data_IF_924412363134
#
_entry.id   IF_924412363134
#
_cell.length_a   1.000
_cell.length_b   1.000
_cell.length_c   1.000
_cell.angle_alpha   90.00
_cell.angle_beta   90.00
_cell.angle_gamma   90.00
#
_symmetry.space_group_name_H-M   'P 1'
#
loop_
_entity.id
_entity.type
_entity.pdbx_description
1 polymer ?
#
# COMPACT_ATOMS: atom_id res chain seq x y z
N UNK A 1 -0.43 -3.88 2.35
CA UNK A 1 -1.57 -3.16 3.07
C UNK A 1 -0.76 -2.03 3.64
N UNK A 2 -1.58 -0.79 4.01
CA UNK A 2 -1.14 -0.18 4.86
C UNK A 2 -1.87 0.41 5.51
N UNK A 3 -2.00 0.54 7.28
CA UNK A 3 -2.59 1.10 8.06
C UNK A 3 -2.15 2.51 8.68
N UNK A 4 -3.09 2.86 8.86
CA UNK A 4 -2.79 4.69 8.86
C UNK A 4 -3.80 5.24 9.98
N UNK A 5 -3.38 4.60 11.04
CA UNK A 5 -4.60 4.73 12.34
C UNK A 5 -3.93 5.81 13.85
N UNK A 6 -4.83 6.72 13.41
CA UNK A 6 -4.78 7.73 15.11
C UNK A 6 -5.54 7.47 16.21
N UNK A 7 -6.77 6.48 16.21
CA UNK A 7 -8.06 6.10 16.72
C UNK A 7 -7.97 4.98 16.94
N UNK A 8 -6.96 4.10 16.63
CA UNK A 8 -6.76 2.43 17.36
C UNK A 8 -8.16 1.94 16.48
N UNK A 9 -8.61 1.80 15.26
CA UNK A 9 -9.78 1.51 14.83
C UNK A 9 -9.23 1.21 13.19
N UNK A 10 -9.89 0.48 12.24
CA UNK A 10 -10.04 0.60 10.90
C UNK A 10 -9.88 1.35 9.81
N UNK A 11 -11.29 2.11 10.55
CA UNK A 11 -11.37 3.05 10.14
C UNK A 11 -12.20 3.30 8.42
N UNK A 12 -12.05 4.10 7.59
CA UNK A 12 -12.37 3.79 5.83
C UNK A 12 -10.79 2.71 5.64
N UNK A 13 -11.64 1.82 4.50
CA UNK A 13 -11.07 0.80 4.20
C UNK A 13 -11.19 1.28 2.33
N UNK A 14 -9.74 1.31 1.66
CA UNK A 14 -9.60 1.50 0.40
C UNK A 14 -8.67 0.47 -0.22
N UNK A 15 -8.84 0.37 -1.42
CA UNK A 15 -8.43 -0.46 -2.65
C UNK A 15 -8.00 0.30 -3.34
N UNK A 16 -6.35 0.62 -3.77
CA UNK A 16 -6.02 1.14 -5.05
C UNK A 16 -5.51 0.06 -5.81
N UNK A 17 -5.76 0.16 -7.48
CA UNK A 17 -5.55 -0.92 -7.98
C UNK A 17 -4.95 0.27 -9.58
N UNK A 18 -3.50 -0.39 -10.03
CA UNK A 18 -3.05 -0.01 -10.78
C UNK A 18 -4.38 -0.02 -11.96
N UNK A 19 -4.10 0.83 -13.32
CA UNK A 19 -5.12 0.44 -14.10
C UNK A 19 -3.95 0.86 -15.28
N UNK A 20 -3.97 0.18 -16.70
CA UNK A 20 -2.77 0.21 -17.36
C UNK A 20 -4.01 0.94 -18.42
N UNK A 21 -3.12 2.21 -18.72
CA UNK A 21 -3.80 3.19 -19.86
C UNK A 21 -2.80 3.06 -21.25
N UNK A 22 -3.84 2.81 -21.97
CA UNK A 22 -3.31 3.01 -23.46
C UNK A 22 -2.03 3.80 -23.67
N UNK A 23 -2.20 5.27 -22.89
CA UNK A 23 -1.16 6.35 -23.24
C UNK A 23 0.03 5.47 -22.30
N UNK A 24 0.01 5.52 -21.22
CA UNK A 24 1.35 4.67 -21.05
C UNK A 24 1.41 5.65 -19.65
N UNK A 25 0.34 6.67 -18.81
CA UNK A 25 0.32 6.93 -17.70
C UNK A 25 -0.33 6.49 -16.70
N UNK A 26 0.62 6.45 -15.54
CA UNK A 26 -0.21 5.07 -14.33
C UNK A 26 -1.31 6.17 -14.01
N UNK A 27 -2.52 5.44 -14.20
CA UNK A 27 -3.32 5.60 -13.60
C UNK A 27 -4.13 4.47 -12.42
N UNK A 28 -4.50 5.01 -11.10
CA UNK A 28 -5.09 4.49 -9.88
C UNK A 28 -6.42 4.25 -9.87
N UNK A 29 -7.16 3.60 -10.10
CA UNK A 29 -8.65 3.09 -9.38
C UNK A 29 -8.90 2.72 -7.94
N UNK A 30 -9.64 3.53 -7.08
CA UNK A 30 -9.60 3.54 -6.09
C UNK A 30 -10.88 3.03 -5.74
N UNK A 31 -11.23 2.05 -4.91
CA UNK A 31 -12.52 1.36 -5.09
C UNK A 31 -12.69 1.51 -2.59
N UNK A 32 -13.65 2.36 -2.11
CA UNK A 32 -14.08 2.05 -0.98
C UNK A 32 -14.30 0.75 -0.63
N UNK A 33 -14.04 -0.17 0.29
CA UNK A 33 -13.96 -1.29 0.43
C UNK A 33 -15.31 -1.60 1.77
N UNK A 34 -14.81 -0.19 2.49
CA UNK A 34 -15.68 -0.20 4.25
C UNK A 34 -15.53 1.06 4.22
N UNK A 35 -16.07 1.69 5.27
CA UNK A 35 -16.15 2.72 6.29
C UNK A 35 -17.51 3.74 4.63
N UNK A 36 -17.11 5.12 5.05
CA UNK A 36 -17.88 6.24 4.46
C UNK A 36 -17.24 6.37 2.80
N UNK A 37 -17.96 5.81 1.85
CA UNK A 37 -17.73 5.95 0.51
C UNK A 37 -17.23 7.46 0.40
N UNK A 38 -17.58 8.55 0.25
CA UNK A 38 -17.44 9.80 -0.82
C UNK A 38 -16.65 10.88 0.25
N UNK A 39 -15.54 10.46 0.67
CA UNK A 39 -14.27 11.19 1.56
C UNK A 39 -13.26 11.61 0.43
N UNK A 40 -13.13 12.46 0.28
CA UNK A 40 -12.46 12.93 -1.33
C UNK A 40 -11.59 13.33 -0.80
N UNK A 41 -10.98 13.01 0.40
CA UNK A 41 -9.56 13.88 1.23
C UNK A 41 -9.28 12.45 1.87
N UNK A 42 -9.51 11.35 1.41
CA UNK A 42 -9.29 10.14 1.88
C UNK A 42 -8.74 9.42 0.34
N UNK A 43 -9.79 9.54 -0.29
CA UNK A 43 -9.36 9.22 -1.74
C UNK A 43 -8.03 9.98 -2.47
N UNK A 44 -7.90 11.47 -2.21
CA UNK A 44 -6.61 11.83 -2.40
C UNK A 44 -5.46 11.76 -1.85
N UNK A 45 -6.06 11.35 -0.41
CA UNK A 45 -4.51 10.53 0.19
C UNK A 45 -3.81 9.25 -0.54
N UNK A 46 -5.23 8.53 -0.51
CA UNK A 46 -4.75 7.37 -1.15
C UNK A 46 -3.78 7.16 -2.43
N UNK A 47 -4.52 7.84 -3.48
CA UNK A 47 -4.04 8.43 -5.10
C UNK A 47 -2.68 8.66 -4.51
N UNK A 48 -2.31 9.73 -3.93
CA UNK A 48 -0.98 10.62 -3.95
C UNK A 48 0.02 9.74 -3.52
N UNK A 49 -0.09 8.40 -2.57
CA UNK A 49 0.47 7.20 -1.83
C UNK A 49 0.31 6.06 -2.82
N UNK A 50 0.09 5.93 -3.93
CA UNK A 50 -0.07 5.10 -4.77
C UNK A 50 0.65 5.62 -5.98
N UNK A 51 0.49 6.68 -5.95
CA UNK A 51 1.69 7.64 -7.08
C UNK A 51 2.97 7.38 -6.73
N UNK A 52 3.08 7.45 -5.38
CA UNK A 52 4.59 7.86 -5.13
C UNK A 52 5.10 6.45 -4.60
N UNK A 53 4.00 5.37 -4.78
CA UNK A 53 4.29 4.12 -4.90
C UNK A 53 4.86 3.26 -6.13
N UNK A 54 3.93 3.89 -7.06
CA UNK A 54 4.55 3.92 -8.66
C UNK A 54 5.84 4.49 -9.01
N UNK A 55 6.67 5.20 -8.19
CA UNK A 55 7.71 5.80 -8.68
C UNK A 55 8.73 5.13 -8.15
N UNK A 56 8.88 4.25 -7.19
CA UNK A 56 9.13 2.75 -6.57
C UNK A 56 8.98 1.91 -7.25
N UNK A 57 8.46 1.59 -8.53
CA UNK A 57 8.25 0.65 -9.35
C UNK A 57 7.36 -0.71 -8.94
N UNK A 58 6.76 -0.24 -7.68
CA UNK A 58 5.56 -0.94 -6.67
C UNK A 58 4.35 -1.22 -7.89
N UNK A 59 3.84 -2.16 -8.38
CA UNK A 59 2.85 -2.50 -9.12
C UNK A 59 2.03 -3.50 -8.49
N UNK A 60 1.50 -3.71 -7.31
CA UNK A 60 0.34 -4.65 -6.34
C UNK A 60 -0.15 -3.90 -6.17
N UNK A 61 -1.88 -4.06 -5.92
CA UNK A 61 -2.52 -3.23 -5.33
C UNK A 61 -1.86 -2.88 -4.23
N UNK A 62 -2.95 -1.93 -3.36
CA UNK A 62 -2.56 -1.18 -2.03
C UNK A 62 -3.63 -1.51 -1.55
N UNK A 63 -3.99 -2.16 -0.32
CA UNK A 63 -5.06 -2.18 0.36
C UNK A 63 -4.61 -0.92 1.56
N UNK A 64 -5.74 0.10 1.85
CA UNK A 64 -5.20 1.13 2.99
C UNK A 64 -6.72 0.72 3.81
N UNK A 65 -6.06 1.14 4.89
CA UNK A 65 -7.20 1.11 6.24
C UNK A 65 -6.97 2.32 7.22
N UNK A 66 -7.41 3.40 7.01
CA UNK A 66 -7.36 4.80 7.12
C UNK A 66 -8.42 5.25 8.41
N UNK A 67 -8.03 5.57 9.25
CA UNK A 67 -8.47 6.13 10.50
C UNK A 67 -7.88 7.44 10.97
N UNK A 68 -8.50 8.57 10.74
CA UNK A 68 -7.92 9.94 11.36
C UNK A 68 -8.82 10.47 12.19
N UNK A 69 -8.57 11.25 13.03
CA UNK A 69 -8.70 12.04 13.78
C UNK A 69 -10.15 13.17 12.76
N UNK A 70 -9.12 13.79 11.96
CA UNK A 70 -9.46 15.02 11.05
C UNK A 70 -9.27 14.64 9.57
N UNK A 71 -9.91 15.18 8.57
CA UNK A 71 -9.20 15.04 7.00
C UNK A 71 -8.77 16.25 7.13
N UNK A 72 -8.26 17.39 8.21
CA UNK A 72 -7.63 18.19 7.52
C UNK A 72 -6.19 18.69 6.72
N UNK A 73 -6.23 19.16 5.12
CA UNK A 73 -5.46 19.18 4.95
C UNK A 73 -3.60 19.29 5.20
N UNK A 74 -3.24 19.64 6.80
CA UNK A 74 -2.81 19.82 7.33
C UNK A 74 -2.35 18.16 7.30
N UNK A 75 -2.91 17.59 8.56
CA UNK A 75 -3.05 16.39 8.72
C UNK A 75 -2.81 15.13 7.56
N UNK A 76 -3.17 15.61 6.41
CA UNK A 76 -2.70 14.86 5.06
C UNK A 76 -1.54 14.87 4.57
N UNK A 77 -1.21 16.31 4.78
CA UNK A 77 0.29 16.39 4.34
C UNK A 77 1.35 15.61 5.15
N UNK A 78 1.26 15.95 6.69
CA UNK A 78 1.80 15.11 7.58
C UNK A 78 1.76 13.20 7.76
N UNK A 79 0.80 12.86 7.49
CA UNK A 79 0.52 11.05 6.86
C UNK A 79 1.52 11.00 5.79
N UNK A 80 1.27 12.27 4.51
CA UNK A 80 2.56 11.79 3.48
C UNK A 80 3.47 12.04 3.62
N UNK A 81 3.92 12.84 4.33
CA UNK A 81 5.57 13.08 4.63
C UNK A 81 5.95 11.92 5.82
N UNK A 82 5.03 11.46 6.55
CA UNK A 82 5.60 10.40 7.52
C UNK A 82 5.84 9.01 6.57
N UNK A 83 5.47 8.68 5.37
CA UNK A 83 5.30 7.86 4.75
C UNK A 83 6.55 8.18 3.69
N UNK A 84 6.53 8.85 3.00
CA UNK A 84 7.74 9.65 2.48
C UNK A 84 9.26 9.50 3.25
N UNK A 85 9.25 9.20 3.97
CA UNK A 85 10.19 9.33 5.40
C UNK A 85 10.90 7.89 5.11
N UNK A 86 9.79 7.22 5.43
CA UNK A 86 9.39 5.39 5.29
C UNK A 86 10.12 5.01 4.07
N UNK A 87 11.07 3.91 4.11
CA UNK A 87 11.58 2.95 2.97
C UNK A 87 10.62 1.72 2.69
N UNK A 88 9.43 2.14 3.03
CA UNK A 88 8.61 0.90 3.09
C UNK A 88 8.17 -0.05 1.58
N UNK A 89 8.18 0.32 0.66
CA UNK A 89 8.11 0.19 -0.86
C UNK A 89 9.32 -0.57 -1.41
N UNK A 90 10.48 -0.09 -0.69
CA UNK A 90 11.90 -1.04 -1.01
C UNK A 90 11.43 -2.47 -0.38
N UNK A 91 11.52 -2.52 0.92
CA UNK A 91 11.72 -3.30 1.73
C UNK A 91 10.25 -3.87 1.60
N UNK A 92 9.24 -4.12 0.87
CA UNK A 92 7.98 -4.57 0.57
C UNK A 92 8.47 -5.14 -0.77
N UNK A 93 9.15 -4.77 -1.84
CA UNK A 93 9.62 -5.46 -3.17
C UNK A 93 10.27 -6.26 -2.80
N UNK A 94 12.16 -6.10 -2.01
CA UNK A 94 12.52 -6.82 -1.32
C UNK A 94 11.76 -8.08 -0.42
N UNK A 95 10.75 -8.10 0.17
CA UNK A 95 9.94 -9.17 0.49
C UNK A 95 9.55 -10.33 -0.16
N UNK A 96 9.03 -9.16 -1.01
CA UNK A 96 7.88 -10.25 -2.27
C UNK A 96 9.29 -10.83 -3.27
N UNK A 97 10.39 -10.75 -3.63
CA UNK A 97 11.50 -11.39 -4.24
C UNK A 97 11.86 -12.45 -3.51
N UNK A 98 12.32 -12.24 -1.84
CA UNK A 98 12.91 -13.49 -1.57
C UNK A 98 11.27 -14.45 -0.95
N UNK A 99 10.18 -13.69 -0.80
CA UNK A 99 9.30 -14.86 -0.84
C UNK A 99 9.27 -15.69 -1.84
N UNK A 100 9.28 -15.00 -3.38
CA UNK A 100 9.39 -15.86 -4.58
C UNK A 100 10.47 -17.04 -5.11
N UNK A 101 11.60 -16.24 -4.16
CA UNK A 101 12.74 -17.18 -4.18
C UNK A 101 12.33 -18.52 -3.24
N UNK A 102 11.94 -18.40 -2.23
CA UNK A 102 11.41 -19.47 -1.78
C UNK A 102 10.61 -20.33 -2.35
N UNK A 103 9.51 -19.92 -2.53
CA UNK A 103 8.58 -21.12 -3.36
C UNK A 103 9.03 -21.75 -5.12
N UNK A 104 10.33 -20.80 -5.42
CA UNK A 104 10.62 -21.74 -6.24
C UNK A 104 11.81 -22.72 -5.97
N UNK A 105 12.03 -22.87 -5.21
CA UNK A 105 13.23 -23.79 -4.40
C UNK A 105 12.66 -24.74 -4.21
N UNK A 106 13.26 -26.10 -5.19
CA UNK A 106 12.84 -27.81 -5.14
C UNK A 106 12.41 -28.28 -3.40
N UNK A 107 11.54 -29.13 -3.50
CA UNK A 107 10.51 -29.51 -2.02
C UNK A 107 11.75 -29.88 -1.09
N UNK A 108 12.55 -30.29 -1.60
CA UNK A 108 13.64 -31.28 -1.01
C UNK A 108 14.59 -30.14 -0.57
N UNK A 109 15.14 -29.32 -0.56
CA UNK A 109 15.60 -28.08 -0.15
C UNK A 109 14.86 -27.39 1.71
N UNK A 110 13.33 -27.60 1.20
CA UNK A 110 12.56 -26.90 2.33
C UNK A 110 12.49 -27.45 3.58
N UNK A 111 12.65 -29.11 3.63
CA UNK A 111 12.77 -30.09 4.65
C UNK A 111 14.44 -29.96 5.54
N UNK A 112 14.88 -28.92 5.08
CA UNK A 112 16.64 -28.56 5.98
C UNK A 112 16.53 -28.13 6.56
N UNK A 113 15.92 -26.84 6.44
CA UNK A 113 15.71 -26.02 7.04
C UNK A 113 15.05 -25.93 8.45
N UNK A 114 14.19 -27.27 8.64
CA UNK A 114 12.98 -27.50 10.01
C UNK A 114 13.83 -28.53 10.90
N UNK A 115 15.21 -29.00 10.54
CA UNK A 115 15.67 -29.94 11.63
C UNK A 115 16.82 -29.23 12.16
N UNK A 116 16.58 -28.33 13.05
CA UNK A 116 17.45 -27.11 13.74
C UNK A 116 16.55 -27.08 15.47
#
# INVERSE_FOLDING_TARGET
MLIISQLGTTGTVVCARKEKNIDGDDNYNLSTLMGKRDEPGIHYICKQISEMASSYNYERPILFSIALENHLPSTMKQVLSAIAQDNIWLMAIAAAKAARQRLNRPIGELLEDNDV
#
